data_IF_439272701081
#
_entry.id   IF_439272701081
#
_cell.length_a   1.000
_cell.length_b   1.000
_cell.length_c   1.000
_cell.angle_alpha   90.00
_cell.angle_beta   90.00
_cell.angle_gamma   90.00
#
_symmetry.space_group_name_H-M   'P 1'
#
loop_
_entity.id
_entity.type
_entity.pdbx_description
1 polymer ?
#
# COMPACT_ATOMS: atom_id res chain seq x y z
N UNK A 1 3.64 0.03 31.20
CA UNK A 1 4.29 0.80 30.08
C UNK A 1 5.58 0.75 30.89
N UNK A 2 6.60 0.96 30.05
CA UNK A 2 8.60 0.55 30.86
C UNK A 2 8.33 2.29 31.55
N UNK A 3 9.21 2.58 32.18
CA UNK A 3 9.65 3.55 32.76
C UNK A 3 10.33 4.72 32.30
N UNK A 4 10.36 5.36 31.56
CA UNK A 4 10.68 6.28 30.96
C UNK A 4 11.29 6.90 31.83
N UNK A 5 12.37 7.64 31.13
CA UNK A 5 13.73 8.33 31.89
C UNK A 5 14.52 9.49 30.71
N UNK A 6 14.41 10.29 31.42
CA UNK A 6 15.40 11.75 30.54
C UNK A 6 16.22 11.26 29.77
N UNK A 7 16.53 11.45 28.78
CA UNK A 7 17.65 11.49 27.83
C UNK A 7 18.22 9.84 27.28
N UNK A 8 16.74 8.63 27.27
CA UNK A 8 17.11 7.48 27.24
C UNK A 8 16.10 7.41 25.73
N UNK A 9 16.64 6.76 25.16
CA UNK A 9 15.65 6.29 23.74
C UNK A 9 14.98 5.14 24.74
N UNK A 10 13.63 4.95 23.99
CA UNK A 10 12.35 4.04 24.33
C UNK A 10 11.92 3.96 23.87
N UNK A 11 11.55 2.55 23.42
CA UNK A 11 10.02 2.22 22.35
C UNK A 11 8.67 2.40 22.91
N UNK A 12 8.22 2.95 22.00
CA UNK A 12 7.14 3.28 22.30
C UNK A 12 5.97 3.08 21.42
N UNK A 13 4.31 2.79 21.88
CA UNK A 13 3.88 2.77 20.78
C UNK A 13 3.47 4.23 20.01
N UNK A 14 3.81 4.23 19.11
CA UNK A 14 3.82 5.44 17.73
C UNK A 14 2.77 6.62 18.54
N UNK A 15 1.48 6.80 18.98
CA UNK A 15 -0.09 7.57 19.34
C UNK A 15 0.52 7.56 20.23
N UNK A 16 1.07 7.23 21.58
CA UNK A 16 1.79 7.90 22.81
C UNK A 16 2.88 8.79 22.12
N UNK A 17 3.92 8.34 21.68
CA UNK A 17 5.00 9.14 21.01
C UNK A 17 3.98 10.47 20.35
N UNK A 18 3.25 10.51 19.65
CA UNK A 18 2.80 11.80 18.99
C UNK A 18 1.84 12.52 20.14
N UNK A 19 1.33 11.80 20.89
CA UNK A 19 1.11 12.70 22.33
C UNK A 19 1.62 13.11 23.11
N UNK A 20 2.88 12.81 23.29
CA UNK A 20 4.17 13.58 24.24
C UNK A 20 4.98 14.29 23.41
N UNK A 21 4.86 14.11 22.02
CA UNK A 21 5.39 15.35 21.10
C UNK A 21 4.50 16.93 20.81
N UNK A 22 3.31 16.58 20.66
CA UNK A 22 2.43 17.60 21.05
C UNK A 22 2.13 18.34 22.33
N UNK A 23 3.18 18.17 23.86
CA UNK A 23 3.42 18.02 24.55
C UNK A 23 4.58 18.69 24.90
N UNK A 24 5.44 18.55 24.04
CA UNK A 24 6.58 18.99 24.21
C UNK A 24 7.44 18.10 25.12
N UNK A 25 6.88 16.83 25.18
CA UNK A 25 7.82 16.35 26.50
C UNK A 25 9.28 14.82 26.05
N UNK A 26 8.94 15.10 24.18
CA UNK A 26 9.61 13.90 23.80
C UNK A 26 10.05 14.60 22.10
N UNK A 27 11.20 14.18 21.84
CA UNK A 27 11.63 14.16 20.44
C UNK A 27 11.74 12.41 19.80
N UNK A 28 11.02 12.72 18.42
CA UNK A 28 10.83 11.64 17.90
C UNK A 28 12.09 11.24 16.70
N UNK A 29 12.28 9.92 16.75
CA UNK A 29 13.64 9.80 16.42
C UNK A 29 12.87 8.95 14.93
N UNK A 30 12.53 9.78 13.77
CA UNK A 30 12.79 9.08 12.36
C UNK A 30 13.09 7.95 12.35
N UNK A 31 12.49 6.92 11.19
CA UNK A 31 12.95 5.44 10.89
C UNK A 31 14.06 5.54 9.71
N UNK A 32 14.68 5.32 9.36
CA UNK A 32 16.32 5.11 8.75
C UNK A 32 15.68 5.31 7.19
N UNK A 33 13.77 4.82 7.16
CA UNK A 33 13.71 4.51 5.95
C UNK A 33 13.24 6.06 5.16
N UNK A 34 12.85 6.80 5.50
CA UNK A 34 12.40 8.05 6.15
C UNK A 34 13.41 8.90 5.74
N UNK A 35 14.29 8.78 4.71
CA UNK A 35 15.54 9.62 4.40
C UNK A 35 14.71 10.52 2.98
N UNK A 36 15.14 11.18 2.15
CA UNK A 36 15.52 11.56 0.90
C UNK A 36 16.07 10.59 0.12
N UNK A 37 17.64 10.45 0.87
CA UNK A 37 18.43 9.26 -0.10
C UNK A 37 17.71 8.13 -0.16
N UNK A 38 17.21 7.39 0.44
CA UNK A 38 16.53 6.21 0.96
C UNK A 38 14.99 6.44 -0.51
N UNK A 39 14.47 7.16 -0.28
CA UNK A 39 13.46 7.52 -1.05
C UNK A 39 13.56 7.64 -2.39
N UNK A 40 14.45 8.41 -2.35
CA UNK A 40 14.93 8.85 -3.62
C UNK A 40 15.84 7.26 -4.64
N UNK A 41 16.84 6.58 -3.59
CA UNK A 41 16.94 4.96 -4.19
C UNK A 41 15.40 4.22 -4.55
N UNK A 42 14.90 5.03 -3.66
CA UNK A 42 13.47 3.59 -4.21
C UNK A 42 12.58 4.01 -5.11
N UNK A 43 12.20 5.60 -5.46
CA UNK A 43 12.07 5.92 -6.39
C UNK A 43 12.57 5.59 -7.90
N UNK A 44 13.94 5.44 -8.16
CA UNK A 44 14.57 5.38 -9.08
C UNK A 44 14.54 3.57 -9.63
N UNK A 45 14.50 2.80 -8.54
CA UNK A 45 14.11 1.74 -8.32
C UNK A 45 12.40 1.28 -9.32
N UNK A 46 11.55 1.96 -8.74
CA UNK A 46 10.13 2.41 -9.05
C UNK A 46 10.23 2.51 -10.53
N UNK A 47 10.98 3.01 -11.09
CA UNK A 47 11.10 4.19 -12.55
C UNK A 47 11.43 2.54 -13.58
N UNK A 48 12.76 2.50 -12.94
CA UNK A 48 13.37 1.27 -13.85
C UNK A 48 13.20 -0.38 -13.74
N UNK A 49 12.54 -0.92 -12.90
CA UNK A 49 11.62 -1.89 -12.66
C UNK A 49 10.19 -1.21 -13.04
N UNK A 50 8.82 -2.21 -14.16
CA UNK A 50 7.56 -2.13 -14.65
C UNK A 50 6.83 -2.80 -14.12
N UNK A 51 7.63 -4.24 -13.95
CA UNK A 51 6.76 -5.50 -13.37
C UNK A 51 6.94 -5.28 -11.82
N UNK A 52 7.72 -4.99 -11.20
CA UNK A 52 7.88 -5.40 -9.44
C UNK A 52 7.71 -3.98 -8.93
N UNK A 53 6.96 -3.78 -7.70
CA UNK A 53 7.23 -2.96 -6.57
C UNK A 53 8.29 -2.44 -5.72
N UNK A 54 9.01 -1.78 -5.75
CA UNK A 54 10.00 -0.96 -4.75
C UNK A 54 9.38 -1.68 -3.10
N UNK A 55 10.70 -1.85 -2.46
CA UNK A 55 10.65 -2.71 -1.66
C UNK A 55 10.31 -1.56 -0.07
N UNK A 56 9.28 -1.49 0.13
CA UNK A 56 9.14 0.24 0.97
C UNK A 56 8.26 -0.56 2.40
N UNK A 57 8.22 -0.04 3.52
CA UNK A 57 7.05 -0.44 4.77
C UNK A 57 5.78 -0.27 4.26
N UNK A 58 4.88 -1.14 4.91
CA UNK A 58 3.91 -1.48 4.64
C UNK A 58 3.08 -0.34 4.57
N UNK A 59 3.62 0.60 5.60
CA UNK A 59 2.69 1.32 6.42
C UNK A 59 3.45 2.92 6.09
N UNK A 60 4.45 3.22 5.08
CA UNK A 60 5.08 4.05 4.65
C UNK A 60 4.36 5.42 4.34
N UNK A 61 3.13 5.11 3.79
CA UNK A 61 2.39 6.78 3.27
C UNK A 61 1.64 7.44 4.78
N UNK A 62 1.16 6.26 5.84
CA UNK A 62 0.57 6.82 6.65
C UNK A 62 1.65 7.00 7.83
N UNK A 63 3.22 6.67 7.89
CA UNK A 63 4.10 7.17 8.93
C UNK A 63 4.69 8.07 8.72
N UNK A 64 4.69 8.25 6.95
CA UNK A 64 5.26 9.63 6.62
C UNK A 64 4.89 10.59 6.77
N UNK A 65 3.27 10.23 6.43
CA UNK A 65 2.53 11.63 6.70
C UNK A 65 2.19 12.22 8.04
N UNK A 66 2.15 11.50 8.78
CA UNK A 66 2.22 11.76 10.48
C UNK A 66 3.54 12.19 10.79
N UNK A 67 4.38 11.35 10.69
CA UNK A 67 6.06 12.26 11.08
C UNK A 67 6.03 13.85 11.00
N UNK A 68 5.76 14.03 8.97
CA UNK A 68 6.26 14.88 9.10
C UNK A 68 5.35 16.13 9.00
N UNK A 69 3.74 15.87 9.91
CA UNK A 69 3.21 16.44 10.21
C UNK A 69 2.99 17.03 11.50
N UNK A 70 3.84 16.33 12.56
CA UNK A 70 3.53 16.56 13.99
C UNK A 70 5.25 16.29 14.70
N UNK A 71 5.63 16.08 13.49
CA UNK A 71 7.16 15.95 14.26
C UNK A 71 8.18 16.56 13.33
N UNK A 72 7.90 17.53 12.56
CA UNK A 72 8.81 18.15 10.85
C UNK A 72 10.38 18.46 11.70
N UNK A 73 9.70 19.05 12.87
CA UNK A 73 11.30 19.52 13.82
C UNK A 73 12.32 18.56 14.16
N UNK A 74 12.14 16.73 14.16
CA UNK A 74 13.04 16.30 14.37
C UNK A 74 13.84 15.30 13.25
N UNK A 75 13.33 15.93 12.44
CA UNK A 75 13.52 15.34 10.84
C UNK A 75 14.71 16.13 10.44
N UNK A 76 15.61 15.06 9.70
CA UNK A 76 16.84 15.61 9.47
C UNK A 76 16.85 16.61 7.79
N UNK A 77 16.14 15.96 7.30
CA UNK A 77 15.89 16.43 6.19
C UNK A 77 14.84 17.31 6.19
N UNK A 78 14.90 18.27 4.83
CA UNK A 78 13.85 19.03 5.24
C UNK A 78 12.41 18.35 4.31
N UNK A 79 11.29 18.97 5.69
CA UNK A 79 10.02 18.20 5.27
C UNK A 79 9.52 18.97 3.85
N UNK A 80 10.03 19.58 2.81
CA UNK A 80 9.18 19.80 2.00
C UNK A 80 9.86 18.99 0.84
N UNK A 81 11.04 18.55 0.56
CA UNK A 81 11.95 17.97 -0.28
C UNK A 81 11.13 16.50 0.38
N UNK A 82 10.96 15.76 1.49
CA UNK A 82 10.32 14.96 1.98
C UNK A 82 9.08 14.69 1.20
N UNK A 83 7.91 15.76 1.19
CA UNK A 83 6.91 16.03 0.75
C UNK A 83 7.15 15.56 -0.71
N UNK A 84 7.52 16.03 -1.80
CA UNK A 84 8.22 15.87 -2.79
C UNK A 84 7.88 14.51 -3.17
N UNK A 85 9.27 13.84 -2.55
CA UNK A 85 9.60 12.75 -3.34
C UNK A 85 8.78 11.84 -3.31
N UNK A 86 8.04 11.78 -2.03
CA UNK A 86 7.12 11.11 -1.43
C UNK A 86 5.82 11.28 -2.15
N UNK A 87 5.32 12.00 -3.02
CA UNK A 87 4.31 12.35 -3.70
C UNK A 87 4.93 11.71 -5.46
N UNK A 88 5.68 12.39 -5.90
CA UNK A 88 6.36 11.83 -6.82
C UNK A 88 6.51 9.98 -7.04
N UNK A 89 6.79 9.61 -5.98
CA UNK A 89 6.99 8.07 -5.94
C UNK A 89 5.46 7.79 -5.42
N UNK A 90 4.33 7.78 -4.96
CA UNK A 90 3.07 7.43 -4.65
C UNK A 90 2.49 7.44 -6.06
N UNK A 91 2.89 8.99 -6.46
CA UNK A 91 2.25 8.74 -8.13
C UNK A 91 2.75 7.77 -9.30
N UNK A 92 4.09 7.31 -9.06
CA UNK A 92 4.33 6.00 -9.96
C UNK A 92 4.04 5.18 -9.93
N UNK A 93 3.58 4.82 -8.27
CA UNK A 93 3.19 3.89 -8.06
C UNK A 93 1.75 3.29 -8.00
N UNK A 94 0.86 4.53 -8.22
CA UNK A 94 -0.68 4.07 -8.57
C UNK A 94 -0.95 4.33 -9.79
N UNK A 95 0.26 4.77 -10.84
CA UNK A 95 -0.10 4.38 -12.17
C UNK A 95 0.57 3.07 -12.42
N UNK A 96 1.64 2.68 -11.79
CA UNK A 96 1.73 1.71 -12.15
C UNK A 96 0.71 0.47 -11.57
N UNK A 97 0.21 0.43 -10.56
CA UNK A 97 -1.02 -0.18 -10.41
C UNK A 97 -2.78 -0.68 -11.25
N UNK A 98 -2.49 0.89 -11.17
CA UNK A 98 -3.66 1.18 -12.58
C UNK A 98 -3.34 0.52 -13.68
N UNK A 99 -2.12 0.13 -14.04
CA UNK A 99 -1.61 -0.37 -15.31
C UNK A 99 -1.86 -2.16 -14.94
N UNK A 100 -1.29 -2.37 -13.63
CA UNK A 100 -1.64 -3.65 -12.64
C UNK A 100 -3.41 -4.49 -13.60
N UNK A 101 -4.10 -3.17 -12.84
CA UNK A 101 -5.38 -3.26 -13.32
C UNK A 101 -6.09 -4.09 -14.65
N UNK A 102 -5.45 -3.59 -15.03
CA UNK A 102 -5.66 -3.98 -17.07
C UNK A 102 -5.61 -5.44 -17.40
N UNK A 103 -5.05 -6.56 -15.83
CA UNK A 103 -4.74 -7.52 -16.28
C UNK A 103 -5.47 -8.52 -15.64
N UNK A 104 -6.45 -7.91 -15.07
CA UNK A 104 -7.08 -8.41 -14.00
C UNK A 104 -8.33 -10.16 -14.70
N UNK A 105 -8.06 -10.33 -14.45
CA UNK A 105 -8.97 -11.99 -14.41
C UNK A 105 -10.03 -12.61 -13.36
N UNK A 106 -10.67 -12.88 -14.06
CA UNK A 106 -11.97 -13.88 -12.60
C UNK A 106 -11.41 -14.74 -11.15
N UNK A 107 -10.09 -15.02 -12.08
CA UNK A 107 -9.35 -16.33 -10.95
C UNK A 107 -8.63 -15.71 -9.37
N UNK A 108 -7.58 -14.83 -9.97
CA UNK A 108 -6.76 -14.31 -8.84
C UNK A 108 -6.12 -12.84 -9.04
N UNK A 109 -5.80 -12.68 -8.35
CA UNK A 109 -4.80 -11.06 -8.82
C UNK A 109 -3.45 -11.18 -7.39
N UNK A 110 -2.58 -10.80 -8.12
CA UNK A 110 -1.26 -10.68 -6.78
C UNK A 110 -0.59 -8.94 -6.98
N UNK A 111 -1.27 -8.78 -5.72
CA UNK A 111 -0.63 -7.60 -5.15
C UNK A 111 0.51 -7.18 -4.17
N UNK A 112 1.64 -8.16 -5.01
CA UNK A 112 2.78 -8.57 -3.83
C UNK A 112 3.45 -6.68 -4.07
N UNK A 113 3.99 -5.82 -2.91
CA UNK A 113 4.71 -4.93 -2.08
C UNK A 113 3.78 -3.76 -2.30
N UNK A 114 2.70 -3.54 -2.40
CA UNK A 114 1.56 -2.30 -2.35
C UNK A 114 1.65 -2.15 -0.53
N UNK A 115 1.78 -0.92 -0.27
CA UNK A 115 1.29 -0.41 1.14
C UNK A 115 -0.45 -0.67 1.11
N UNK A 116 -0.75 -0.64 2.52
CA UNK A 116 -2.27 -0.67 3.14
C UNK A 116 -2.62 0.70 2.50
N UNK A 117 -2.28 1.71 2.49
CA UNK A 117 -3.18 2.87 2.08
C UNK A 117 -3.42 2.63 0.46
N UNK A 118 -2.80 2.43 -0.31
CA UNK A 118 -2.65 1.80 -1.89
C UNK A 118 -3.53 0.71 -1.74
N UNK A 119 -3.85 -0.50 -1.11
CA UNK A 119 -4.69 -1.39 -1.59
C UNK A 119 -6.19 -0.96 -0.96
N UNK A 120 -6.10 0.00 0.17
CA UNK A 120 -7.40 0.68 0.39
C UNK A 120 -8.17 0.86 -0.63
N UNK A 121 -6.86 2.37 -1.63
CA UNK A 121 -7.80 2.45 -2.45
C UNK A 121 -8.20 1.98 -3.18
N UNK A 122 -7.50 0.86 -3.98
CA UNK A 122 -7.99 -0.21 -5.20
C UNK A 122 -8.93 -1.06 -4.76
N UNK A 123 -9.18 -1.59 -3.31
CA UNK A 123 -10.40 -2.24 -2.70
C UNK A 123 -11.59 -2.03 -2.77
N UNK A 124 -12.33 -1.44 -3.10
CA UNK A 124 -13.64 -1.16 -3.27
C UNK A 124 -13.76 -1.31 -4.75
N UNK A 125 -13.02 -0.96 -5.68
CA UNK A 125 -13.15 -1.28 -7.43
C UNK A 125 -12.96 -2.88 -7.57
N UNK A 126 -11.79 -3.00 -6.98
CA UNK A 126 -11.41 -4.44 -7.57
C UNK A 126 -11.97 -5.48 -6.89
N UNK A 127 -12.80 -5.55 -5.66
CA UNK A 127 -13.80 -6.43 -5.05
C UNK A 127 -14.92 -6.09 -6.17
N UNK A 128 -15.77 -5.59 -6.31
CA UNK A 128 -16.82 -5.01 -7.14
C UNK A 128 -16.63 -5.68 -8.59
N UNK A 129 -15.64 -5.09 -9.21
CA UNK A 129 -15.40 -5.62 -10.39
C UNK A 129 -14.64 -6.83 -10.69
N UNK A 130 -14.24 -7.50 -9.78
CA UNK A 130 -14.20 -9.15 -9.77
C UNK A 130 -15.24 -9.83 -9.00
N UNK A 131 -15.48 -9.18 -8.00
CA UNK A 131 -17.41 -10.03 -8.66
C UNK A 131 -18.09 -10.20 -9.38
N UNK A 132 -18.10 -9.13 -10.01
CA UNK A 132 -19.04 -9.31 -10.96
C UNK A 132 -18.67 -9.85 -12.70
N UNK A 133 -17.25 -10.26 -13.13
CA UNK A 133 -16.19 -11.07 -13.29
C UNK A 133 -16.80 -12.39 -13.61
N UNK A 134 -16.48 -12.85 -11.67
CA UNK A 134 -16.89 -14.12 -11.75
C UNK A 134 -18.14 -14.09 -11.37
N UNK A 135 -19.19 -13.73 -11.43
CA UNK A 135 -20.96 -14.04 -11.73
C UNK A 135 -20.82 -14.23 -12.77
N UNK A 136 -20.15 -13.92 -14.12
CA UNK A 136 -20.61 -13.63 -15.67
C UNK A 136 -20.02 -15.23 -16.12
N UNK A 137 -18.33 -15.60 -15.25
CA UNK A 137 -17.86 -16.48 -15.71
C UNK A 137 -18.73 -17.69 -14.92
N UNK A 138 -19.59 -17.36 -13.84
CA UNK A 138 -19.98 -19.07 -13.18
C UNK A 138 -21.42 -19.28 -13.99
N UNK A 139 -22.24 -17.97 -14.43
CA UNK A 139 -22.82 -18.28 -15.48
C UNK A 139 -22.58 -18.55 -17.02
N UNK A 140 -21.56 -18.65 -17.34
CA UNK A 140 -21.51 -19.56 -18.56
C UNK A 140 -21.24 -21.43 -18.39
N UNK A 141 -20.42 -21.36 -17.19
CA UNK A 141 -20.34 -22.57 -16.93
C UNK A 141 -21.76 -23.43 -16.63
N UNK A 142 -22.73 -22.93 -15.78
CA UNK A 142 -23.36 -23.44 -15.45
C UNK A 142 -24.23 -23.75 -16.48
N UNK A 143 -24.30 -23.14 -18.60
CA UNK A 143 -24.66 -23.15 -19.07
C UNK A 143 -24.47 -24.28 -20.17
N UNK A 144 -23.22 -24.55 -20.30
CA UNK A 144 -22.32 -25.81 -20.81
C UNK A 144 -23.05 -27.19 -19.87
N UNK A 145 -23.20 -27.29 -18.79
CA UNK A 145 -23.25 -27.71 -17.80
C UNK A 145 -24.60 -28.52 -18.49
N UNK A 146 -25.90 -27.65 -18.54
CA UNK A 146 -26.82 -28.18 -18.62
C UNK A 146 -27.39 -28.99 -20.17
N UNK A 147 -26.45 -28.05 -21.48
CA UNK A 147 -26.62 -28.53 -22.04
C UNK A 147 -25.78 -30.06 -22.46
N UNK A 148 -24.85 -30.59 -21.76
CA UNK A 148 -24.25 -31.89 -21.79
C UNK A 148 -25.64 -32.63 -21.45
N UNK A 149 -26.43 -32.15 -20.31
CA UNK A 149 -27.34 -33.49 -19.62
C UNK A 149 -28.22 -33.43 -20.60
N UNK A 150 -29.03 -32.10 -21.12
CA UNK A 150 -30.13 -32.47 -22.30
C UNK A 150 -29.91 -32.98 -23.38
N UNK A 151 -28.06 -33.49 -24.22
CA UNK A 151 -27.70 -34.11 -24.89
C UNK A 151 -27.94 -35.28 -24.61
N UNK A 152 -27.54 -36.11 -23.17
CA UNK A 152 -27.72 -37.22 -23.19
C UNK A 152 -28.89 -37.85 -22.87
N UNK A 153 -30.29 -36.98 -22.46
CA UNK A 153 -31.34 -37.70 -22.49
C UNK A 153 -32.13 -38.34 -24.01
N UNK A 154 -31.32 -37.34 -24.89
CA UNK A 154 -32.02 -37.88 -26.31
C UNK A 154 -31.20 -38.96 -26.80
N UNK A 155 -29.96 -39.92 -26.30
CA UNK A 155 -29.77 -41.31 -27.14
C UNK A 155 -30.44 -41.98 -26.76
N UNK A 156 -31.60 -42.43 -26.74
CA UNK A 156 -32.54 -44.14 -26.83
C UNK A 156 -33.23 -44.62 -27.94
#
# INVERSE_FOLDING_TARGET
MPSLKPLKRTEVPLWTAIILKGQGKCNIIAPAWLSYSYLKKMYDQEKKNPEMFSNLPWNWLELSKILITKAADDLADSSTQLCSIIKDLREIRQLKSKRGLRELNESNIQLNGLSLMELNELRPFVLLVMGKMRQLHDSVSTTDDKASDDESDHEW
#
